data_IF_242010486506
#
_entry.id   IF_242010486506
#
_cell.length_a   1.000
_cell.length_b   1.000
_cell.length_c   1.000
_cell.angle_alpha   90.00
_cell.angle_beta   90.00
_cell.angle_gamma   90.00
#
_symmetry.space_group_name_H-M   'P 1'
#
loop_
_entity.id
_entity.type
_entity.pdbx_description
1 polymer ?
#
# COMPACT_ATOMS: atom_id res chain seq x y z
N UNK A 1 -28.53 3.79 -47.97
CA UNK A 1 -28.35 3.70 -46.64
C UNK A 1 -28.00 5.14 -45.85
N UNK A 2 -27.98 6.23 -45.58
CA UNK A 2 -27.85 7.63 -45.46
C UNK A 2 -27.59 7.42 -43.41
N UNK A 3 -26.12 7.89 -43.49
CA UNK A 3 -25.55 8.08 -42.04
C UNK A 3 -26.86 9.06 -41.41
N UNK A 4 -27.23 8.43 -40.63
CA UNK A 4 -27.41 9.28 -39.38
C UNK A 4 -27.18 10.55 -38.71
N UNK A 5 -27.51 11.75 -39.07
CA UNK A 5 -27.18 12.99 -38.70
C UNK A 5 -27.34 13.23 -37.33
N UNK A 6 -26.45 13.31 -36.19
CA UNK A 6 -26.27 13.45 -34.80
C UNK A 6 -26.96 14.88 -34.53
N UNK A 7 -28.21 14.44 -33.85
CA UNK A 7 -28.88 15.58 -33.53
C UNK A 7 -27.60 16.45 -32.69
N UNK A 8 -28.08 18.27 -32.50
CA UNK A 8 -27.48 18.48 -31.20
C UNK A 8 -27.74 17.58 -29.95
N UNK A 9 -29.23 17.55 -29.81
CA UNK A 9 -29.50 16.80 -28.27
C UNK A 9 -28.58 15.07 -27.85
N UNK A 10 -28.41 14.62 -29.64
CA UNK A 10 -27.57 13.41 -29.36
C UNK A 10 -26.03 13.73 -28.48
N UNK A 11 -25.47 14.54 -28.86
CA UNK A 11 -23.90 15.56 -28.64
C UNK A 11 -24.06 15.64 -27.03
N UNK A 12 -25.38 16.67 -27.13
CA UNK A 12 -25.65 17.33 -25.19
C UNK A 12 -25.50 15.44 -24.43
N UNK A 13 -26.09 14.53 -24.51
CA UNK A 13 -26.45 13.63 -23.68
C UNK A 13 -25.45 12.41 -24.07
N UNK A 14 -24.68 12.25 -25.21
CA UNK A 14 -23.18 11.76 -25.19
C UNK A 14 -22.34 12.44 -24.21
N UNK A 15 -21.82 13.72 -23.86
CA UNK A 15 -21.59 14.74 -23.13
C UNK A 15 -21.43 14.76 -21.52
N UNK A 16 -23.35 14.39 -21.23
CA UNK A 16 -23.52 14.24 -20.21
C UNK A 16 -23.23 12.69 -19.65
N UNK A 17 -23.82 11.94 -20.37
CA UNK A 17 -22.93 10.53 -19.94
C UNK A 17 -21.55 10.76 -19.75
N UNK A 18 -20.81 11.33 -20.35
CA UNK A 18 -19.07 11.14 -20.10
C UNK A 18 -18.76 11.98 -19.19
N UNK A 19 -19.50 12.91 -18.89
CA UNK A 19 -19.16 13.71 -17.37
C UNK A 19 -19.93 13.36 -16.20
N UNK A 20 -21.09 12.66 -16.13
CA UNK A 20 -21.36 11.49 -15.28
C UNK A 20 -20.02 10.05 -15.12
N UNK A 21 -19.68 9.46 -16.10
CA UNK A 21 -18.68 8.35 -16.40
C UNK A 21 -17.36 9.25 -15.66
N UNK A 22 -17.18 10.59 -16.30
CA UNK A 22 -15.65 10.23 -15.54
C UNK A 22 -15.54 10.53 -13.82
N UNK A 23 -16.90 11.44 -13.43
CA UNK A 23 -16.99 12.10 -12.33
C UNK A 23 -16.93 10.10 -11.28
N UNK A 24 -17.44 9.27 -12.02
CA UNK A 24 -17.65 8.10 -11.11
C UNK A 24 -16.45 7.24 -11.51
N UNK A 25 -15.89 7.16 -12.26
CA UNK A 25 -14.12 7.12 -11.97
C UNK A 25 -13.34 7.61 -11.27
N UNK A 26 -13.81 8.74 -11.21
CA UNK A 26 -13.18 9.36 -10.25
C UNK A 26 -13.50 9.06 -8.56
N UNK A 27 -14.33 9.11 -8.37
CA UNK A 27 -14.77 8.68 -6.91
C UNK A 27 -14.54 7.06 -6.63
N UNK A 28 -14.45 6.26 -7.67
CA UNK A 28 -13.90 4.97 -7.23
C UNK A 28 -12.16 4.64 -7.22
N UNK A 29 -11.99 5.82 -8.09
CA UNK A 29 -10.55 5.93 -7.58
C UNK A 29 -9.53 6.66 -6.69
N UNK A 30 -10.30 7.45 -5.72
CA UNK A 30 -10.19 8.10 -4.61
C UNK A 30 -10.60 6.99 -3.48
N UNK A 31 -11.78 6.40 -3.59
CA UNK A 31 -12.06 5.54 -2.57
C UNK A 31 -10.90 4.38 -2.71
N UNK A 32 -10.42 4.22 -3.69
CA UNK A 32 -9.46 2.91 -3.80
C UNK A 32 -8.10 3.46 -3.30
N UNK A 33 -7.84 4.54 -3.54
CA UNK A 33 -6.70 5.50 -3.12
C UNK A 33 -6.39 5.56 -1.80
N UNK A 34 -7.78 6.20 -0.87
CA UNK A 34 -7.75 6.03 0.69
C UNK A 34 -7.91 4.47 1.04
N UNK A 35 -8.33 3.23 0.82
CA UNK A 35 -8.37 2.29 1.04
C UNK A 35 -6.86 1.86 1.16
N UNK A 36 -6.26 1.79 0.72
CA UNK A 36 -4.88 1.21 0.50
C UNK A 36 -4.10 2.82 0.89
N UNK A 37 -3.93 4.29 1.24
CA UNK A 37 -3.30 4.65 2.23
C UNK A 37 -3.71 4.41 3.40
N UNK A 38 -4.86 3.62 4.10
CA UNK A 38 -5.24 3.32 5.00
C UNK A 38 -4.59 1.93 5.39
N UNK A 39 -4.55 0.71 4.68
CA UNK A 39 -3.61 -0.42 4.66
C UNK A 39 -1.69 0.03 4.93
N UNK A 40 -1.46 1.60 4.23
CA UNK A 40 0.02 1.49 4.42
C UNK A 40 0.27 2.01 5.57
N UNK A 41 -0.73 3.13 6.27
CA UNK A 41 -0.87 3.58 7.67
C UNK A 41 -0.77 2.43 8.59
N UNK A 42 -1.56 1.66 8.26
CA UNK A 42 -1.62 0.64 9.32
C UNK A 42 0.25 -0.01 9.15
N UNK A 43 0.51 -0.51 8.14
CA UNK A 43 1.61 -0.82 8.23
C UNK A 43 2.87 0.14 9.09
N UNK A 44 3.06 1.44 8.76
CA UNK A 44 3.52 2.05 9.51
C UNK A 44 3.48 1.61 11.36
N UNK A 45 2.21 1.70 11.25
CA UNK A 45 2.26 2.00 12.60
C UNK A 45 2.60 0.78 13.45
N UNK A 46 2.47 -0.72 13.00
CA UNK A 46 2.75 -1.51 12.66
C UNK A 46 4.44 -1.84 13.12
N UNK A 47 5.12 -1.08 12.45
CA UNK A 47 6.46 -1.25 11.75
C UNK A 47 6.87 0.04 13.24
N UNK A 48 6.20 0.95 13.72
CA UNK A 48 6.02 2.08 15.02
C UNK A 48 6.58 1.05 16.24
N UNK A 49 5.39 0.14 16.23
CA UNK A 49 4.59 -0.24 17.46
C UNK A 49 6.43 -1.34 17.82
N UNK A 50 6.13 -1.98 16.79
CA UNK A 50 7.32 -2.91 16.68
C UNK A 50 8.72 -2.54 17.33
N UNK A 51 9.29 -1.32 16.44
CA UNK A 51 10.77 -0.45 16.54
C UNK A 51 10.55 0.20 18.34
N UNK A 52 9.06 0.44 18.71
CA UNK A 52 9.63 0.94 20.20
C UNK A 52 8.92 -0.72 20.86
N UNK A 53 8.32 -1.45 20.69
CA UNK A 53 8.07 -2.52 21.58
C UNK A 53 9.17 -3.68 22.07
N UNK A 54 9.84 -4.09 20.83
CA UNK A 54 10.72 -4.99 20.62
C UNK A 54 12.11 -4.58 21.47
N UNK A 55 12.72 -3.74 21.53
CA UNK A 55 13.85 -3.25 22.29
C UNK A 55 13.57 -3.09 23.70
N UNK A 56 12.33 -3.01 23.92
CA UNK A 56 11.80 -3.04 26.05
C UNK A 56 11.75 -4.58 25.89
N UNK A 57 10.90 -5.55 24.94
CA UNK A 57 10.73 -6.86 25.02
C UNK A 57 12.27 -7.42 24.87
N UNK A 58 13.05 -7.31 24.56
CA UNK A 58 14.15 -8.09 24.43
C UNK A 58 14.88 -7.96 25.68
N UNK A 59 15.06 -6.35 26.03
CA UNK A 59 15.88 -6.08 27.45
C UNK A 59 14.95 -6.78 29.11
N UNK A 60 14.23 -7.19 28.69
CA UNK A 60 12.91 -7.94 29.99
C UNK A 60 13.09 -9.06 29.53
N UNK A 61 13.87 -10.28 28.40
CA UNK A 61 14.60 -11.25 27.97
C UNK A 61 15.93 -11.81 28.57
N UNK A 62 16.52 -10.26 28.85
CA UNK A 62 18.17 -10.38 29.41
C UNK A 62 18.58 -10.56 27.60
N UNK A 63 18.20 -10.64 26.85
CA UNK A 63 19.10 -10.41 25.85
C UNK A 63 19.66 -9.43 25.20
N UNK A 64 20.86 -9.83 25.14
CA UNK A 64 21.89 -8.05 24.88
C UNK A 64 21.65 -7.31 23.42
N UNK A 65 21.85 -6.51 23.77
CA UNK A 65 21.02 -5.19 22.79
C UNK A 65 21.89 -5.09 21.38
N UNK A 66 23.04 -5.93 21.00
CA UNK A 66 23.93 -6.12 20.00
C UNK A 66 22.74 -6.92 19.10
N UNK A 67 21.86 -7.89 19.58
CA UNK A 67 20.66 -8.79 19.00
C UNK A 67 19.77 -8.31 18.63
N UNK A 68 19.46 -7.26 18.93
CA UNK A 68 17.91 -5.90 18.38
C UNK A 68 18.84 -5.95 16.77
N UNK A 69 17.43 -6.56 16.08
CA UNK A 69 17.77 -6.01 14.88
C UNK A 69 17.51 -4.76 14.40
N UNK A 70 18.13 -3.70 14.61
CA UNK A 70 17.51 -2.68 14.61
C UNK A 70 17.65 -2.17 12.73
N UNK A 71 18.41 -2.67 11.90
CA UNK A 71 18.53 -2.40 9.83
C UNK A 71 16.91 -3.32 9.93
N UNK A 72 16.35 -4.07 10.34
CA UNK A 72 15.03 -4.97 10.55
C UNK A 72 13.86 -3.81 10.46
N UNK A 73 14.01 -3.77 11.79
CA UNK A 73 13.03 -2.50 12.90
C UNK A 73 12.56 -1.18 11.93
N UNK A 74 13.97 -0.42 11.27
CA UNK A 74 14.04 0.98 10.97
C UNK A 74 13.44 0.10 9.52
N UNK A 75 13.28 -0.70 8.60
CA UNK A 75 13.04 -0.77 7.23
C UNK A 75 12.24 -0.78 7.72
N UNK A 76 11.06 -1.74 8.75
CA UNK A 76 9.87 -1.98 8.48
C UNK A 76 8.85 -0.65 9.10
N UNK A 77 9.69 0.16 9.21
CA UNK A 77 8.93 1.93 9.22
C UNK A 77 9.13 2.70 8.02
N UNK A 78 10.36 2.49 7.32
CA UNK A 78 10.40 3.05 6.52
C UNK A 78 9.67 2.80 4.97
N UNK A 79 10.02 1.25 4.59
CA UNK A 79 9.52 0.52 3.23
C UNK A 79 8.09 1.12 3.34
N UNK A 80 6.91 1.34 4.38
CA UNK A 80 5.52 1.23 3.97
C UNK A 80 5.67 2.53 3.17
N UNK A 81 5.73 3.98 4.06
CA UNK A 81 5.88 5.05 3.47
C UNK A 81 7.07 5.22 2.02
N UNK A 82 7.51 4.50 1.59
CA UNK A 82 8.91 4.66 0.73
C UNK A 82 7.92 3.99 -0.77
N UNK A 83 7.40 2.69 -0.15
CA UNK A 83 6.49 1.99 -1.32
C UNK A 83 5.37 3.00 -1.51
N UNK A 84 4.28 3.01 -0.35
CA UNK A 84 3.26 4.15 -1.00
C UNK A 84 3.32 5.37 -1.49
N UNK A 85 4.40 6.42 -1.20
CA UNK A 85 5.16 7.37 -2.18
C UNK A 85 5.28 6.88 -3.89
N UNK A 86 6.16 5.87 -3.72
CA UNK A 86 6.57 5.46 -5.09
C UNK A 86 5.08 5.30 -6.13
N UNK A 87 4.34 4.55 -5.16
CA UNK A 87 3.52 3.65 -6.35
C UNK A 87 2.40 5.14 -6.75
N UNK A 88 2.16 5.90 -5.66
CA UNK A 88 1.58 7.54 -5.80
C UNK A 88 2.39 8.01 -6.88
N UNK A 89 3.24 8.51 -6.87
CA UNK A 89 4.51 9.07 -7.74
C UNK A 89 4.25 8.47 -9.61
N UNK A 90 4.42 7.36 -9.24
CA UNK A 90 4.47 6.47 -10.80
C UNK A 90 2.50 5.96 -11.42
N UNK A 91 2.19 6.19 -9.93
CA UNK A 91 0.39 6.25 -10.51
C UNK A 91 0.13 7.20 -11.53
N UNK A 92 0.52 8.74 -11.26
CA UNK A 92 0.57 9.88 -11.64
C UNK A 92 0.11 9.97 -13.41
N UNK A 93 0.56 8.63 -14.05
CA UNK A 93 0.10 8.51 -15.54
C UNK A 93 0.31 6.97 -15.89
N UNK A 94 -0.36 6.57 -14.77
CA UNK A 94 -0.62 4.98 -15.47
C UNK A 94 -1.95 4.66 -15.03
N UNK A 95 -2.75 3.49 -15.21
CA UNK A 95 -3.83 2.62 -15.54
C UNK A 95 -3.96 2.01 -13.80
N UNK A 96 -5.66 2.14 -13.47
CA UNK A 96 -5.60 1.71 -12.15
C UNK A 96 -5.12 0.12 -11.77
N UNK A 97 -5.73 -0.47 -13.17
CA UNK A 97 -4.98 -1.82 -12.57
C UNK A 97 -3.24 -2.06 -12.08
N UNK A 98 -2.13 -1.35 -13.21
CA UNK A 98 -1.28 -1.33 -12.33
C UNK A 98 -0.80 -0.73 -11.01
N UNK A 99 -1.21 0.07 -11.03
CA UNK A 99 -1.64 0.63 -8.96
C UNK A 99 -1.71 -0.22 -7.76
N UNK A 100 -2.79 -1.20 -8.43
CA UNK A 100 -2.89 -2.23 -7.35
C UNK A 100 -2.60 -3.11 -7.40
N UNK A 101 -1.32 -3.81 -8.26
CA UNK A 101 -0.11 -4.76 -8.87
C UNK A 101 0.94 -4.06 -8.04
N UNK A 102 0.94 -3.17 -7.79
CA UNK A 102 2.14 -2.26 -7.06
C UNK A 102 1.77 -2.14 -5.57
N UNK A 103 0.79 -2.24 -5.04
CA UNK A 103 -0.01 -2.05 -3.45
C UNK A 103 0.13 -3.76 -2.74
N UNK A 104 -0.05 -4.72 -4.05
CA UNK A 104 -0.32 -6.45 -3.82
C UNK A 104 0.94 -6.59 -3.46
N UNK A 105 2.16 -5.99 -4.34
CA UNK A 105 3.69 -6.30 -4.12
C UNK A 105 3.91 -5.66 -3.03
N UNK A 106 3.77 -4.32 -2.72
CA UNK A 106 4.00 -4.12 -1.25
C UNK A 106 3.43 -4.72 -0.15
N UNK A 107 2.18 -5.01 0.04
CA UNK A 107 1.51 -5.86 1.32
C UNK A 107 1.81 -7.50 0.97
N UNK A 108 2.97 -7.99 -0.11
CA UNK A 108 3.34 -9.18 -0.20
C UNK A 108 4.61 -9.19 0.30
N UNK A 109 5.52 -8.36 0.13
CA UNK A 109 6.95 -7.68 0.44
C UNK A 109 6.81 -7.60 2.24
N UNK A 110 5.70 -6.63 2.56
CA UNK A 110 5.73 -6.99 3.80
C UNK A 110 5.25 -7.87 4.43
N UNK A 111 4.24 -8.65 4.08
CA UNK A 111 3.95 -9.75 4.91
C UNK A 111 5.19 -10.90 4.80
N UNK A 112 5.66 -10.87 3.66
CA UNK A 112 7.05 -11.90 3.49
C UNK A 112 7.89 -11.35 4.61
N UNK A 113 8.21 -10.21 4.88
CA UNK A 113 9.10 -9.76 5.89
C UNK A 113 8.54 -10.42 7.34
N UNK A 114 7.34 -10.03 7.76
CA UNK A 114 6.65 -10.61 8.66
C UNK A 114 6.76 -11.85 8.97
N UNK A 115 6.44 -12.95 7.99
CA UNK A 115 6.49 -14.33 8.21
C UNK A 115 8.29 -14.87 8.27
N UNK A 116 9.30 -13.93 7.74
CA UNK A 116 11.04 -13.86 8.12
C UNK A 116 11.15 -13.45 9.32
N UNK A 117 10.46 -12.71 10.08
CA UNK A 117 10.75 -12.64 11.66
C UNK A 117 9.86 -14.14 12.36
N UNK A 118 9.02 -13.93 12.18
CA UNK A 118 8.70 -15.64 12.55
C UNK A 118 9.20 -16.88 12.38
N UNK A 119 9.95 -17.31 11.46
CA UNK A 119 10.61 -17.56 10.95
C UNK A 119 12.18 -18.03 11.84
N UNK A 120 12.68 -16.97 12.18
CA UNK A 120 14.18 -16.13 12.94
C UNK A 120 14.17 -16.55 14.25
N UNK A 121 12.87 -16.03 14.64
CA UNK A 121 12.53 -15.99 16.00
C UNK A 121 12.30 -17.89 16.40
N UNK A 122 11.67 -18.51 15.82
CA UNK A 122 11.14 -19.88 15.96
C UNK A 122 12.48 -20.69 15.27
N UNK A 123 13.97 -20.02 14.73
CA UNK A 123 15.01 -20.92 14.73
C UNK A 123 16.19 -20.35 16.10
N UNK A 124 15.98 -19.23 16.47
CA UNK A 124 16.86 -19.06 17.60
C UNK A 124 16.60 -19.59 19.04
N UNK A 125 15.04 -20.28 19.23
CA UNK A 125 14.45 -20.85 20.20
C UNK A 125 14.71 -22.58 20.45
N UNK A 126 15.15 -22.85 18.57
CA UNK A 126 15.37 -24.25 18.52
C UNK A 126 16.87 -24.77 18.82
N UNK A 127 17.30 -23.95 18.55
CA UNK A 127 19.45 -24.05 18.97
C UNK A 127 19.17 -23.89 19.79
#
# INVERSE_FOLDING_TARGET
>A
MSPRRRTPIDEALDDDARETQRGRLGWVALVIGALFGLLFAYQLFEGLANLIGLPVFYDQLGIAPEAIPWAVLVAGVVVPPAVFLAATLLGLRRTLPQKVVLWIAGLAVSAALALSFIAMAARTLAG
#
